data_IF_800857515443
#
_entry.id   IF_800857515443
#
_cell.length_a   1.000
_cell.length_b   1.000
_cell.length_c   1.000
_cell.angle_alpha   90.00
_cell.angle_beta   90.00
_cell.angle_gamma   90.00
#
_symmetry.space_group_name_H-M   'P 1'
#
loop_
_entity.id
_entity.type
_entity.pdbx_description
1 polymer ?
#
# COMPACT_ATOMS: atom_id res chain seq x y z
N UNK A 1 -4.05 -5.11 -9.93
CA UNK A 1 -4.62 -4.83 -10.04
C UNK A 1 -5.13 -3.48 -9.97
N UNK A 2 -4.76 -3.03 -8.75
CA UNK A 2 -4.59 -1.56 -8.10
C UNK A 2 -3.78 -0.93 -9.03
N UNK A 3 -2.60 -1.51 -9.79
CA UNK A 3 -1.69 -0.87 -10.85
C UNK A 3 -2.45 0.22 -11.76
N UNK A 4 -3.60 -0.48 -12.61
CA UNK A 4 -3.86 0.10 -13.16
C UNK A 4 -4.59 1.26 -12.62
N UNK A 5 -5.03 1.70 -11.50
CA UNK A 5 -5.82 3.07 -11.24
C UNK A 5 -4.72 3.87 -10.98
N UNK A 6 -3.30 3.23 -10.35
CA UNK A 6 -2.06 3.54 -9.99
C UNK A 6 -1.45 4.40 -11.49
N UNK A 7 -1.65 3.73 -12.56
CA UNK A 7 -0.73 4.20 -13.87
C UNK A 7 -1.79 5.29 -14.28
N UNK A 8 -2.81 4.69 -14.25
CA UNK A 8 -4.32 6.20 -14.76
C UNK A 8 -4.56 7.14 -13.70
N UNK A 9 -3.16 7.33 -12.95
CA UNK A 9 -2.84 8.30 -11.82
C UNK A 9 -4.60 9.03 -11.07
N UNK A 10 -4.96 7.98 -11.04
CA UNK A 10 -6.16 7.66 -10.37
C UNK A 10 -5.83 7.44 -8.96
N UNK A 11 -5.29 7.76 -7.68
CA UNK A 11 -4.80 7.66 -6.83
C UNK A 11 -5.92 7.49 -5.60
N UNK A 12 -7.51 8.68 -6.24
CA UNK A 12 -8.40 7.98 -4.97
C UNK A 12 -9.34 6.92 -5.11
N UNK A 13 -9.31 6.34 -6.42
CA UNK A 13 -10.27 5.81 -7.29
C UNK A 13 -9.06 3.63 -6.31
N UNK A 14 -7.96 3.74 -6.41
CA UNK A 14 -7.07 2.83 -5.96
C UNK A 14 -6.90 2.91 -4.54
N UNK A 15 -7.42 4.05 -3.09
CA UNK A 15 -7.81 3.77 -2.20
C UNK A 15 -9.11 3.43 -1.92
N UNK A 16 -9.76 3.62 -2.36
CA UNK A 16 -11.23 3.23 -2.69
C UNK A 16 -11.31 1.95 -2.69
N UNK A 17 -10.79 1.54 -3.45
CA UNK A 17 -10.57 -0.05 -3.73
C UNK A 17 -9.87 -1.11 -2.88
N UNK A 18 -8.74 -0.29 -2.87
CA UNK A 18 -8.27 -0.78 -1.05
C UNK A 18 -8.99 -0.98 0.07
N UNK A 19 -9.85 -0.41 0.44
CA UNK A 19 -10.95 -0.08 1.50
C UNK A 19 -12.01 -0.97 1.04
N UNK A 20 -12.30 -1.18 0.13
CA UNK A 20 -13.52 -2.04 0.00
C UNK A 20 -12.94 -3.29 0.31
N UNK A 21 -11.69 -3.81 -0.26
CA UNK A 21 -11.18 -4.93 -0.11
C UNK A 21 -10.92 -5.39 1.65
N UNK A 22 -10.70 -4.40 2.65
CA UNK A 22 -10.51 -4.49 3.44
C UNK A 22 -12.02 -4.80 4.17
N UNK A 23 -12.86 -3.78 3.69
CA UNK A 23 -14.63 -3.69 4.40
C UNK A 23 -14.73 -5.58 3.97
N UNK A 24 -14.22 -6.23 2.73
CA UNK A 24 -14.75 -7.31 2.66
C UNK A 24 -14.01 -8.60 3.48
N UNK A 25 -13.00 -8.28 3.88
CA UNK A 25 -12.02 -9.30 4.78
C UNK A 25 -11.21 -9.70 3.98
N UNK A 26 -11.03 -8.93 2.57
CA UNK A 26 -10.25 -10.21 1.90
C UNK A 26 -8.54 -9.79 2.22
N UNK A 27 -7.67 -10.39 2.41
CA UNK A 27 -6.37 -10.92 2.79
C UNK A 27 -5.82 -9.64 1.68
N UNK A 28 -5.19 -8.56 2.26
CA UNK A 28 -3.74 -7.99 1.22
C UNK A 28 -2.90 -8.87 1.48
N UNK A 29 -2.52 -8.87 0.31
CA UNK A 29 -1.02 -9.11 0.37
C UNK A 29 0.23 -7.95 0.16
N UNK A 30 1.26 -8.41 0.26
CA UNK A 30 2.35 -7.37 0.45
C UNK A 30 2.79 -6.73 -1.06
N UNK A 31 2.51 -7.28 -1.59
CA UNK A 31 2.29 -7.12 -3.45
C UNK A 31 1.96 -5.50 -3.48
N UNK A 32 0.27 -5.88 -2.68
CA UNK A 32 -0.63 -4.60 -2.77
C UNK A 32 -0.22 -3.55 -1.95
N UNK A 33 0.15 -4.16 -0.57
CA UNK A 33 0.52 -2.57 0.31
C UNK A 33 1.83 -1.99 -0.61
N UNK A 34 3.02 -2.52 -1.34
CA UNK A 34 3.87 -2.08 -2.05
C UNK A 34 3.38 -1.45 -3.27
N UNK A 35 2.22 -1.78 -4.37
CA UNK A 35 1.87 -1.01 -5.27
C UNK A 35 1.68 0.18 -4.85
N UNK A 36 0.26 0.29 -3.76
CA UNK A 36 -0.05 1.55 -3.20
C UNK A 36 0.82 2.55 -2.65
N UNK A 37 1.76 2.09 -2.03
CA UNK A 37 2.96 2.86 -1.85
C UNK A 37 3.64 3.59 -2.32
N UNK A 38 4.33 2.69 -3.79
CA UNK A 38 4.74 3.11 -4.77
C UNK A 38 4.05 4.39 -5.64
N UNK A 39 2.57 4.14 -5.96
CA UNK A 39 1.76 4.97 -6.67
C UNK A 39 1.28 6.31 -6.11
N UNK A 40 1.19 6.06 -4.84
CA UNK A 40 0.92 7.19 -3.63
C UNK A 40 2.39 8.19 -3.57
N UNK A 41 3.23 7.31 -3.43
CA UNK A 41 4.60 8.00 -3.52
C UNK A 41 4.70 9.01 -5.03
N UNK A 42 4.37 8.42 -5.86
CA UNK A 42 4.64 8.63 -7.19
C UNK A 42 3.47 10.22 -7.44
N UNK A 43 2.13 10.28 -7.08
CA UNK A 43 1.26 11.30 -6.63
C UNK A 43 1.78 12.26 -5.72
N UNK A 44 2.89 11.92 -4.88
CA UNK A 44 3.00 13.33 -3.91
C UNK A 44 2.74 13.14 -2.69
N UNK A 45 1.35 12.01 -2.81
CA UNK A 45 0.46 11.71 -1.50
C UNK A 45 1.66 11.11 -0.29
N UNK A 46 2.43 11.40 0.20
CA UNK A 46 3.49 10.61 1.30
C UNK A 46 2.45 10.37 2.32
N UNK A 47 1.31 11.46 3.15
CA UNK A 47 1.10 11.15 3.92
C UNK A 47 0.06 9.84 3.86
N UNK A 48 -0.91 9.46 2.58
CA UNK A 48 -1.58 8.35 2.05
C UNK A 48 -0.31 7.35 2.39
N UNK A 49 1.09 7.37 1.96
CA UNK A 49 1.75 6.48 1.68
C UNK A 49 2.03 6.02 3.28
N UNK A 50 2.41 6.75 3.89
CA UNK A 50 2.78 6.63 5.80
C UNK A 50 1.87 5.53 5.92
N UNK A 51 0.17 6.32 6.05
CA UNK A 51 -0.76 5.43 6.54
C UNK A 51 -0.92 4.21 5.94
N UNK A 52 -0.88 3.90 4.87
CA UNK A 52 -0.36 2.55 4.42
C UNK A 52 0.19 1.40 4.58
N UNK A 53 2.06 2.29 5.01
CA UNK A 53 2.86 1.54 5.51
C UNK A 53 2.81 0.96 7.23
N UNK A 54 1.97 1.98 7.93
CA UNK A 54 1.49 2.14 9.39
C UNK A 54 0.68 0.53 9.20
N UNK A 55 -0.40 0.30 8.82
CA UNK A 55 -1.13 -0.29 8.22
C UNK A 55 -1.00 -2.11 8.17
N UNK A 56 0.19 -1.84 7.01
CA UNK A 56 0.96 -2.95 6.33
C UNK A 56 1.56 -3.58 7.89
N UNK A 57 2.20 -2.68 8.50
CA UNK A 57 3.10 -2.89 10.11
C UNK A 57 1.90 -3.45 10.98
N UNK A 58 0.86 -2.85 11.08
CA UNK A 58 -0.22 -3.27 12.41
C UNK A 58 -0.81 -4.89 11.46
N UNK A 59 -0.88 -5.22 10.54
CA UNK A 59 -1.02 -6.39 10.00
C UNK A 59 -0.29 -7.97 10.01
N UNK A 60 0.89 -7.26 10.57
CA UNK A 60 2.02 -8.05 10.42
C UNK A 60 2.88 -8.58 9.19
N UNK A 61 2.34 -7.97 8.27
CA UNK A 61 2.65 -8.34 6.87
C UNK A 61 4.22 -7.91 6.51
N UNK A 62 4.69 -7.05 7.32
CA UNK A 62 5.74 -6.08 6.95
C UNK A 62 7.29 -7.50 7.16
N UNK A 63 6.91 -8.57 8.28
CA UNK A 63 7.40 -9.40 8.94
C UNK A 63 8.55 -10.22 8.37
N UNK A 64 7.96 -10.13 6.98
CA UNK A 64 9.49 -11.29 5.92
C UNK A 64 10.45 -10.44 4.92
N UNK A 65 9.94 -9.52 4.54
CA UNK A 65 10.53 -9.20 3.33
C UNK A 65 11.39 -7.42 3.43
N UNK A 66 10.90 -6.87 4.27
CA UNK A 66 11.74 -5.62 4.44
C UNK A 66 12.24 -5.67 6.01
N UNK A 67 12.70 -6.36 6.23
CA UNK A 67 13.88 -6.38 7.28
C UNK A 67 14.89 -5.29 6.92
N UNK A 68 14.41 -3.89 7.01
CA UNK A 68 15.43 -2.65 6.98
C UNK A 68 16.67 -3.42 6.63
N UNK A 69 17.80 -3.33 5.74
CA UNK A 69 19.18 -3.10 6.23
C UNK A 69 19.61 -1.84 6.69
N UNK A 70 19.36 -1.79 8.01
CA UNK A 70 20.32 -1.23 9.01
C UNK A 70 21.73 -1.29 8.48
N UNK A 71 22.08 -0.63 7.35
CA UNK A 71 23.82 -0.70 7.42
C UNK A 71 24.38 -0.28 8.65
N UNK A 72 25.24 -0.87 9.48
CA UNK A 72 25.44 -0.02 9.99
C UNK A 72 26.31 1.49 10.34
#
# INVERSE_FOLDING_TARGET
MLDIFGEAGRVSSMTHVFKQMQEKGIKIDDITYTSLMHWLSNAGDVDGAVQIWEEMRAQGCWSSRFRIRRKP
#
